data_IF_458947315486
#
_entry.id   IF_458947315486
#
_cell.length_a   1.000
_cell.length_b   1.000
_cell.length_c   1.000
_cell.angle_alpha   90.00
_cell.angle_beta   90.00
_cell.angle_gamma   90.00
#
_symmetry.space_group_name_H-M   'P 1'
#
loop_
_entity.id
_entity.type
_entity.pdbx_description
1 polymer ?
2 polymer ?
#
# COMPACT_ATOMS: atom_id res chain seq x y z
N UNK A 1 -2.16 51.33 -10.84
CA UNK A 1 -2.58 50.05 -11.45
C UNK A 1 -2.98 49.02 -10.38
N UNK A 2 -4.22 48.51 -10.39
CA UNK A 2 -4.71 47.53 -9.41
C UNK A 2 -4.09 46.13 -9.59
N UNK A 3 -4.15 45.36 -8.51
CA UNK A 3 -3.65 43.98 -8.42
C UNK A 3 -4.50 42.99 -9.24
N UNK A 4 -3.93 41.81 -9.53
CA UNK A 4 -4.62 40.69 -10.18
C UNK A 4 -3.75 39.42 -10.28
N UNK A 5 -4.39 38.28 -10.54
CA UNK A 5 -3.74 36.97 -10.73
C UNK A 5 -3.12 36.80 -12.13
N UNK A 6 -2.19 35.83 -12.33
CA UNK A 6 -1.71 35.42 -13.65
C UNK A 6 -2.82 35.05 -14.65
N UNK A 7 -2.52 35.15 -15.95
CA UNK A 7 -3.49 34.94 -17.03
C UNK A 7 -2.84 34.79 -18.41
N UNK A 8 -2.49 33.56 -18.82
CA UNK A 8 -1.87 33.30 -20.11
C UNK A 8 -2.84 33.49 -21.30
N UNK A 9 -2.28 33.56 -22.51
CA UNK A 9 -3.02 33.82 -23.76
C UNK A 9 -3.86 32.63 -24.29
N UNK A 10 -3.84 31.47 -23.62
CA UNK A 10 -4.58 30.26 -23.98
C UNK A 10 -4.98 29.42 -22.75
N UNK A 11 -5.89 28.46 -22.94
CA UNK A 11 -6.38 27.56 -21.89
C UNK A 11 -6.74 26.17 -22.45
N UNK A 12 -6.54 25.14 -21.61
CA UNK A 12 -6.78 23.73 -21.92
C UNK A 12 -7.00 22.91 -20.63
N UNK A 13 -7.58 21.70 -20.75
CA UNK A 13 -7.75 20.74 -19.64
C UNK A 13 -7.98 19.31 -20.14
N UNK A 14 -7.62 18.32 -19.31
CA UNK A 14 -7.84 16.89 -19.51
C UNK A 14 -7.84 16.17 -18.14
N UNK A 15 -8.24 14.90 -18.08
CA UNK A 15 -8.16 14.08 -16.86
C UNK A 15 -6.70 13.88 -16.38
N UNK A 16 -6.48 13.78 -15.05
CA UNK A 16 -5.18 13.45 -14.47
C UNK A 16 -4.83 11.96 -14.60
N UNK A 17 -3.75 11.55 -13.93
CA UNK A 17 -3.15 10.22 -14.00
C UNK A 17 -3.92 9.09 -13.29
N UNK A 18 -5.25 9.08 -13.41
CA UNK A 18 -6.16 8.06 -12.85
C UNK A 18 -5.78 6.65 -13.35
N UNK A 19 -5.65 5.70 -12.42
CA UNK A 19 -5.21 4.32 -12.70
C UNK A 19 -6.29 3.43 -13.33
N UNK A 20 -5.86 2.22 -13.66
CA UNK A 20 -6.61 1.15 -14.34
C UNK A 20 -6.17 -0.25 -13.86
N UNK A 21 -6.91 -1.29 -14.24
CA UNK A 21 -6.63 -2.72 -14.00
C UNK A 21 -6.48 -3.12 -12.51
N UNK A 22 -5.97 -4.33 -12.26
CA UNK A 22 -5.87 -4.95 -10.92
C UNK A 22 -5.42 -6.41 -10.89
N UNK A 23 -5.58 -7.12 -12.01
CA UNK A 23 -5.31 -8.56 -12.20
C UNK A 23 -3.95 -9.09 -11.71
N UNK A 24 -2.92 -8.24 -11.74
CA UNK A 24 -1.51 -8.60 -11.51
C UNK A 24 -0.75 -7.58 -10.64
N UNK A 25 -1.52 -6.96 -9.76
CA UNK A 25 -1.16 -5.95 -8.77
C UNK A 25 -1.99 -6.21 -7.51
N UNK A 26 -1.47 -7.07 -6.63
CA UNK A 26 -2.15 -7.53 -5.41
C UNK A 26 -2.21 -6.38 -4.40
N UNK A 27 -3.21 -5.51 -4.53
CA UNK A 27 -3.55 -4.52 -3.52
C UNK A 27 -4.11 -5.27 -2.33
N UNK A 28 -3.31 -5.29 -1.29
CA UNK A 28 -3.71 -5.63 0.07
C UNK A 28 -3.89 -4.35 0.84
N UNK A 29 -4.44 -4.51 2.03
CA UNK A 29 -4.51 -3.54 3.13
C UNK A 29 -3.98 -4.19 4.40
N UNK A 30 -3.30 -3.42 5.24
CA UNK A 30 -2.96 -3.80 6.60
C UNK A 30 -4.22 -3.87 7.47
N UNK A 31 -4.46 -5.03 8.08
CA UNK A 31 -5.44 -5.25 9.13
C UNK A 31 -5.04 -4.55 10.43
N UNK A 32 -3.74 -4.52 10.75
CA UNK A 32 -3.18 -3.99 11.99
C UNK A 32 -1.86 -3.22 11.77
N UNK A 33 -1.46 -2.38 12.73
CA UNK A 33 -0.19 -1.64 12.69
C UNK A 33 1.03 -2.54 12.96
N UNK A 34 2.09 -2.40 12.15
CA UNK A 34 3.28 -3.27 12.18
C UNK A 34 4.59 -2.48 12.10
N UNK A 35 5.59 -2.88 12.89
CA UNK A 35 6.83 -2.14 13.05
C UNK A 35 8.07 -3.05 13.07
N UNK A 36 8.29 -3.74 11.94
CA UNK A 36 9.42 -4.63 11.64
C UNK A 36 10.09 -5.31 12.86
N UNK A 37 9.41 -6.32 13.40
CA UNK A 37 9.84 -7.08 14.60
C UNK A 37 11.27 -7.64 14.45
N UNK A 38 11.62 -8.04 13.22
CA UNK A 38 12.92 -8.60 12.81
C UNK A 38 13.36 -8.00 11.46
N UNK A 39 14.59 -8.30 11.01
CA UNK A 39 15.22 -7.63 9.85
C UNK A 39 14.54 -7.92 8.49
N UNK A 40 14.80 -7.06 7.50
CA UNK A 40 14.22 -7.09 6.15
C UNK A 40 12.68 -7.20 6.14
N UNK A 41 11.97 -6.29 6.81
CA UNK A 41 10.52 -6.17 6.75
C UNK A 41 10.15 -4.71 6.66
N UNK A 42 9.05 -4.49 5.96
CA UNK A 42 8.34 -3.24 5.97
C UNK A 42 7.74 -3.00 7.36
N UNK A 43 7.64 -1.74 7.74
CA UNK A 43 6.78 -1.27 8.82
C UNK A 43 5.67 -0.41 8.21
N UNK A 44 4.45 -0.90 8.36
CA UNK A 44 3.21 -0.31 7.84
C UNK A 44 2.21 -0.02 8.97
N UNK A 45 1.08 0.59 8.63
CA UNK A 45 0.03 0.92 9.59
C UNK A 45 -1.30 0.34 9.16
N UNK A 46 -2.20 0.12 10.11
CA UNK A 46 -3.56 -0.34 9.84
C UNK A 46 -4.22 0.57 8.82
N UNK A 47 -4.64 -0.04 7.72
CA UNK A 47 -5.27 0.68 6.63
C UNK A 47 -4.28 1.25 5.60
N UNK A 48 -2.98 0.93 5.71
CA UNK A 48 -2.02 1.06 4.62
C UNK A 48 -2.36 -0.01 3.60
N UNK A 49 -2.78 0.42 2.42
CA UNK A 49 -2.74 -0.46 1.30
C UNK A 49 -1.31 -0.62 0.82
N UNK A 50 -1.04 -1.80 0.31
CA UNK A 50 0.25 -2.19 -0.21
C UNK A 50 0.06 -3.05 -1.45
N UNK A 51 0.84 -2.75 -2.48
CA UNK A 51 1.00 -3.61 -3.65
C UNK A 51 1.93 -4.76 -3.25
N UNK A 52 1.39 -5.94 -3.01
CA UNK A 52 2.16 -7.19 -2.88
C UNK A 52 2.81 -7.54 -4.23
N UNK A 53 4.06 -8.00 -4.17
CA UNK A 53 4.98 -8.23 -5.28
C UNK A 53 5.42 -9.71 -5.36
N UNK A 54 5.65 -10.35 -4.20
CA UNK A 54 5.82 -11.81 -4.12
C UNK A 54 4.97 -12.41 -3.00
N UNK A 55 4.41 -13.59 -3.26
CA UNK A 55 3.46 -14.32 -2.42
C UNK A 55 3.76 -15.82 -2.60
N UNK A 56 4.63 -16.36 -1.74
CA UNK A 56 5.19 -17.72 -1.85
C UNK A 56 5.44 -18.39 -0.49
N UNK A 57 4.76 -17.91 0.55
CA UNK A 57 5.01 -18.25 1.95
C UNK A 57 4.10 -17.43 2.87
N UNK A 58 4.31 -17.52 4.19
CA UNK A 58 3.52 -16.74 5.16
C UNK A 58 3.90 -15.24 5.19
N UNK A 59 5.01 -14.85 4.58
CA UNK A 59 5.45 -13.46 4.42
C UNK A 59 5.58 -13.12 2.94
N UNK A 60 5.11 -11.93 2.58
CA UNK A 60 4.99 -11.47 1.19
C UNK A 60 5.82 -10.21 0.98
N UNK A 61 6.52 -10.06 -0.14
CA UNK A 61 7.13 -8.76 -0.47
C UNK A 61 6.01 -7.80 -0.87
N UNK A 62 6.01 -6.56 -0.39
CA UNK A 62 5.03 -5.55 -0.77
C UNK A 62 5.60 -4.12 -0.75
N UNK A 63 4.84 -3.19 -1.34
CA UNK A 63 5.09 -1.74 -1.30
C UNK A 63 3.88 -0.98 -0.80
N UNK A 64 4.02 -0.21 0.28
CA UNK A 64 3.07 0.79 0.77
C UNK A 64 2.62 1.71 -0.34
N UNK A 65 1.39 1.51 -0.78
CA UNK A 65 0.79 2.13 -1.95
C UNK A 65 0.39 3.60 -1.66
N UNK A 66 0.45 4.00 -0.38
CA UNK A 66 0.27 5.38 0.07
C UNK A 66 1.58 6.21 0.13
N UNK A 67 2.75 5.56 0.23
CA UNK A 67 4.04 6.20 0.60
C UNK A 67 5.26 5.69 -0.19
N UNK A 68 5.07 4.68 -1.05
CA UNK A 68 6.06 3.98 -1.90
C UNK A 68 7.30 3.46 -1.17
N UNK A 69 7.11 3.07 0.10
CA UNK A 69 8.04 2.27 0.91
C UNK A 69 7.92 0.79 0.54
N UNK A 70 8.96 -0.02 0.69
CA UNK A 70 8.98 -1.44 0.31
C UNK A 70 9.63 -2.34 1.37
N UNK A 71 9.23 -3.62 1.39
CA UNK A 71 9.74 -4.64 2.31
C UNK A 71 8.93 -5.95 2.29
N UNK A 72 9.42 -7.00 2.94
CA UNK A 72 8.55 -8.14 3.28
C UNK A 72 7.55 -7.76 4.37
N UNK A 73 6.40 -8.43 4.38
CA UNK A 73 5.32 -8.17 5.32
C UNK A 73 4.58 -9.46 5.70
N UNK A 74 3.96 -9.51 6.88
CA UNK A 74 3.22 -10.66 7.38
C UNK A 74 1.84 -10.80 6.74
N UNK A 75 1.55 -11.93 6.09
CA UNK A 75 0.23 -12.16 5.47
C UNK A 75 -0.93 -12.27 6.47
N UNK A 76 -0.67 -12.66 7.74
CA UNK A 76 -1.70 -12.69 8.80
C UNK A 76 -2.20 -11.28 9.20
N UNK A 77 -1.41 -10.25 8.90
CA UNK A 77 -1.65 -8.85 9.25
C UNK A 77 -2.38 -8.07 8.18
N UNK A 78 -2.89 -8.77 7.17
CA UNK A 78 -3.08 -8.15 5.86
C UNK A 78 -4.07 -8.92 5.03
N UNK A 79 -4.56 -8.25 3.99
CA UNK A 79 -5.74 -8.74 3.30
C UNK A 79 -5.99 -8.05 1.97
N UNK A 80 -6.25 -8.84 0.93
CA UNK A 80 -6.57 -8.37 -0.41
C UNK A 80 -7.77 -7.42 -0.40
N UNK A 81 -7.67 -6.30 -1.12
CA UNK A 81 -8.78 -5.34 -1.30
C UNK A 81 -10.00 -5.99 -1.96
N UNK A 82 -9.72 -6.96 -2.83
CA UNK A 82 -10.68 -7.82 -3.53
C UNK A 82 -11.43 -8.81 -2.63
N UNK A 83 -10.96 -8.96 -1.39
CA UNK A 83 -11.45 -9.97 -0.42
C UNK A 83 -11.99 -9.36 0.88
N UNK A 84 -12.21 -8.05 0.89
CA UNK A 84 -12.82 -7.31 1.99
C UNK A 84 -14.36 -7.46 2.01
N UNK A 85 -14.99 -7.02 3.10
CA UNK A 85 -16.45 -7.05 3.33
C UNK A 85 -17.07 -5.64 3.26
N UNK A 86 -16.52 -4.80 2.37
CA UNK A 86 -16.79 -3.35 2.24
C UNK A 86 -17.04 -2.95 0.78
C UNK B 1 8.74 -15.40 0.13
N UNK B 2 8.46 -15.39 1.44
CA UNK B 2 9.29 -15.98 2.49
C UNK B 2 8.44 -16.64 3.60
N UNK B 3 9.09 -17.41 4.47
CA UNK B 3 8.51 -17.98 5.71
C UNK B 3 9.52 -17.91 6.87
N UNK B 4 10.17 -16.74 6.95
CA UNK B 4 11.25 -16.36 7.88
C UNK B 4 10.94 -16.60 9.38
N UNK B 5 9.66 -16.53 9.74
CA UNK B 5 9.11 -16.70 11.10
C UNK B 5 7.68 -17.27 10.99
N UNK B 6 7.17 -17.98 12.02
CA UNK B 6 5.82 -18.58 12.04
C UNK B 6 4.69 -17.55 12.27
N UNK B 7 4.72 -16.46 11.50
CA UNK B 7 3.93 -15.22 11.58
C UNK B 7 4.08 -14.41 12.90
N UNK B 8 3.85 -13.08 12.86
CA UNK B 8 3.84 -12.22 14.04
C UNK B 8 2.64 -12.48 14.96
N UNK B 9 2.73 -12.10 16.25
CA UNK B 9 1.61 -12.18 17.18
C UNK B 9 0.60 -11.07 16.89
N UNK B 10 -0.59 -11.52 16.48
CA UNK B 10 -1.74 -10.67 16.24
C UNK B 10 -2.10 -9.77 17.45
N UNK B 11 -2.77 -8.63 17.22
CA UNK B 11 -3.07 -7.65 18.26
C UNK B 11 -4.15 -8.13 19.25
N UNK B 12 -4.45 -7.26 20.22
CA UNK B 12 -5.50 -7.47 21.23
C UNK B 12 -6.94 -7.47 20.67
N UNK B 13 -7.14 -6.93 19.46
CA UNK B 13 -8.44 -6.76 18.77
C UNK B 13 -9.49 -5.97 19.59
N UNK B 14 -9.07 -5.17 20.56
#
# INVERSE_FOLDING_TARGET
GPLGSPGPNSHNSNTPGIREAGSEDIIVVALYDYEAIHHEDLSFQKGDQMVVLEESGEWWKARSLATRKEGYIPSNYVARVDSLET
XHSKYPLPPLPSLX
#
